data_IF_775394587481
#
_entry.id   IF_775394587481
#
_cell.length_a   1.000
_cell.length_b   1.000
_cell.length_c   1.000
_cell.angle_alpha   90.00
_cell.angle_beta   90.00
_cell.angle_gamma   90.00
#
_symmetry.space_group_name_H-M   'P 1'
#
loop_
_entity.id
_entity.type
_entity.pdbx_description
1 polymer ?
#
# COMPACT_ATOMS: atom_id res chain seq x y z
N UNK A 1 6.86 -26.02 -53.42
CA UNK A 1 7.70 -26.35 -52.21
C UNK A 1 6.53 -25.05 -51.58
N UNK A 2 5.75 -24.72 -50.44
CA UNK A 2 5.72 -23.81 -49.65
C UNK A 2 6.01 -24.16 -48.31
N UNK A 3 6.72 -23.36 -46.91
CA UNK A 3 7.05 -21.73 -46.97
C UNK A 3 7.82 -21.73 -46.07
N UNK A 4 8.86 -21.15 -46.12
CA UNK A 4 9.85 -20.88 -44.98
C UNK A 4 9.03 -19.82 -44.09
N UNK A 5 8.05 -19.02 -44.63
CA UNK A 5 7.39 -17.66 -44.08
C UNK A 5 6.35 -18.26 -42.89
N UNK A 6 5.86 -19.64 -43.34
CA UNK A 6 4.87 -20.23 -42.08
C UNK A 6 5.79 -20.55 -40.66
N UNK A 7 6.55 -21.11 -40.86
CA UNK A 7 7.69 -21.32 -39.42
C UNK A 7 7.49 -20.09 -39.12
N UNK A 8 8.14 -19.10 -39.78
CA UNK A 8 8.38 -17.59 -38.89
C UNK A 8 7.11 -17.29 -38.35
N UNK A 9 6.28 -17.07 -38.69
CA UNK A 9 4.39 -16.57 -38.61
C UNK A 9 4.25 -17.49 -37.03
N UNK A 10 4.85 -18.94 -37.30
CA UNK A 10 4.63 -19.80 -36.11
C UNK A 10 5.27 -19.04 -34.78
N UNK A 11 6.55 -19.21 -35.07
CA UNK A 11 7.49 -18.30 -34.15
C UNK A 11 7.07 -17.34 -33.07
N UNK A 12 6.54 -16.00 -34.36
CA UNK A 12 6.48 -14.91 -33.98
C UNK A 12 5.15 -15.41 -32.73
N UNK A 13 4.14 -16.16 -33.77
CA UNK A 13 2.70 -16.13 -32.60
C UNK A 13 3.28 -16.87 -31.34
N UNK A 14 3.69 -17.53 -31.16
CA UNK A 14 3.91 -18.58 -29.90
C UNK A 14 4.88 -17.47 -29.06
N UNK A 15 5.47 -17.04 -29.85
CA UNK A 15 6.49 -15.74 -29.21
C UNK A 15 5.21 -14.91 -28.39
N UNK A 16 4.06 -14.04 -29.02
CA UNK A 16 3.22 -12.88 -28.67
C UNK A 16 2.46 -13.66 -27.38
N UNK A 17 2.13 -15.35 -27.68
CA UNK A 17 1.24 -16.12 -26.96
C UNK A 17 2.38 -15.89 -25.56
N UNK A 18 3.63 -16.38 -25.46
CA UNK A 18 4.22 -16.43 -24.65
C UNK A 18 4.35 -14.97 -23.38
N UNK A 19 4.68 -14.22 -24.42
CA UNK A 19 4.41 -12.91 -23.63
C UNK A 19 3.35 -12.05 -22.94
N UNK A 20 2.29 -12.48 -23.70
CA UNK A 20 0.91 -12.22 -23.24
C UNK A 20 0.44 -13.63 -21.96
N UNK A 21 0.95 -14.60 -22.14
CA UNK A 21 0.62 -15.42 -21.10
C UNK A 21 1.70 -15.24 -19.82
N UNK A 22 2.62 -14.90 -20.02
CA UNK A 22 3.40 -14.01 -18.92
C UNK A 22 2.81 -12.85 -18.28
N UNK A 23 2.60 -11.84 -18.96
CA UNK A 23 2.49 -10.53 -18.84
C UNK A 23 0.73 -11.01 -17.94
N UNK A 24 -0.37 -11.82 -18.25
CA UNK A 24 -1.31 -12.55 -17.75
C UNK A 24 -1.03 -12.91 -16.63
N UNK A 25 -0.28 -13.81 -16.16
CA UNK A 25 -0.19 -14.84 -14.92
C UNK A 25 0.78 -13.66 -14.25
N UNK A 26 1.71 -12.59 -14.71
CA UNK A 26 2.06 -11.83 -13.71
C UNK A 26 1.10 -10.70 -13.42
N UNK A 27 0.12 -10.32 -14.03
CA UNK A 27 -0.98 -9.86 -13.54
C UNK A 27 -2.20 -10.59 -12.91
N UNK A 28 -2.28 -11.38 -13.13
CA UNK A 28 -3.32 -12.68 -11.64
C UNK A 28 -2.36 -13.43 -11.26
N UNK A 29 -1.30 -12.94 -10.98
CA UNK A 29 -0.32 -13.61 -9.96
C UNK A 29 0.24 -12.04 -9.09
N UNK A 30 -0.44 -10.90 -9.21
CA UNK A 30 -0.86 -9.61 -8.52
C UNK A 30 -1.07 -10.31 -7.57
N UNK A 31 -0.41 -10.15 -6.11
CA UNK A 31 -0.62 -10.78 -4.77
C UNK A 31 -2.01 -10.82 -4.81
N UNK A 32 -2.85 -11.54 -4.52
CA UNK A 32 -4.06 -11.48 -3.66
C UNK A 32 -3.73 -11.41 -2.49
N UNK A 33 -3.69 -9.78 -2.12
CA UNK A 33 -3.47 -9.61 -0.57
C UNK A 33 -4.62 -10.46 -0.19
N UNK A 34 -4.07 -11.08 0.95
CA UNK A 34 -5.06 -11.96 1.71
C UNK A 34 -6.14 -10.98 2.85
N UNK A 35 -7.49 -10.64 2.08
CA UNK A 35 -7.97 -10.06 2.71
C UNK A 35 -8.12 -9.82 4.85
N UNK A 36 -7.25 -8.83 5.10
CA UNK A 36 -7.38 -8.43 6.18
C UNK A 36 -6.11 -8.46 6.97
N UNK A 37 -4.84 -8.22 6.03
CA UNK A 37 -3.52 -7.72 6.63
C UNK A 37 -3.19 -6.38 6.50
N UNK A 38 -4.35 -5.18 5.92
CA UNK A 38 -4.10 -3.91 5.83
C UNK A 38 -4.03 -3.53 6.51
N UNK A 39 -3.67 -2.45 7.59
CA UNK A 39 -4.37 -1.54 8.60
C UNK A 39 -4.58 -1.80 10.14
N UNK A 40 -4.87 -3.18 10.18
CA UNK A 40 -5.59 -3.02 11.75
C UNK A 40 -4.98 -3.91 12.92
N UNK A 41 -3.93 -2.62 13.25
CA UNK A 41 -2.96 -3.30 14.59
C UNK A 41 -3.70 -3.57 15.81
N UNK A 42 -3.10 -4.82 16.22
CA UNK A 42 -3.99 -5.21 17.16
C UNK A 42 -3.49 -4.45 18.75
N UNK A 43 -2.86 -3.46 18.88
CA UNK A 43 -2.55 -2.69 19.40
C UNK A 43 -2.99 -1.20 19.88
N UNK A 44 -4.47 -1.78 20.52
CA UNK A 44 -4.94 -0.42 21.19
C UNK A 44 -3.97 0.39 21.83
N UNK A 45 -2.87 0.41 22.85
CA UNK A 45 -2.55 0.92 22.89
C UNK A 45 -1.78 2.06 22.89
N UNK A 46 -2.06 2.45 21.33
CA UNK A 46 -1.42 3.54 20.83
C UNK A 46 -2.83 4.20 20.17
N UNK A 47 -3.88 3.70 20.38
CA UNK A 47 -4.69 4.85 19.99
C UNK A 47 -4.89 5.45 20.87
N UNK A 48 -5.05 7.02 20.12
CA UNK A 48 -5.30 7.88 20.73
C UNK A 48 -6.53 9.54 20.30
N UNK A 49 -7.20 9.53 21.11
CA UNK A 49 -8.75 9.86 20.67
C UNK A 49 -8.15 11.14 20.18
N UNK A 50 -8.95 11.60 19.03
CA UNK A 50 -8.34 13.28 18.37
C UNK A 50 -9.26 14.24 19.22
N UNK A 51 -9.98 14.40 19.82
CA UNK A 51 -10.26 15.09 21.03
C UNK A 51 -9.26 15.77 21.93
N UNK A 52 -8.03 15.27 21.92
CA UNK A 52 -7.04 15.45 22.98
C UNK A 52 -5.78 15.58 22.53
N UNK A 53 -5.92 16.17 21.19
CA UNK A 53 -4.82 16.48 20.64
C UNK A 53 -4.80 18.19 19.97
N UNK A 54 -4.60 19.05 20.52
CA UNK A 54 -4.75 20.12 20.29
C UNK A 54 -3.43 20.84 19.38
N UNK A 55 -4.30 20.92 17.54
CA UNK A 55 -3.32 21.22 16.26
C UNK A 55 -2.94 22.62 16.37
N UNK A 56 -1.69 22.86 16.11
CA UNK A 56 -0.83 24.08 16.55
C UNK A 56 -0.45 24.41 14.80
N UNK A 57 0.62 25.31 14.84
CA UNK A 57 1.33 25.61 13.47
C UNK A 57 1.61 24.65 12.27
N UNK A 58 1.68 24.78 11.46
CA UNK A 58 2.93 23.82 10.25
C UNK A 58 4.37 24.14 10.70
N UNK A 59 5.01 23.34 10.82
CA UNK A 59 6.54 23.08 11.17
C UNK A 59 7.30 23.00 9.88
N UNK A 60 6.75 22.09 8.71
CA UNK A 60 7.02 21.73 7.59
C UNK A 60 6.21 21.10 6.62
N UNK A 61 6.39 21.14 5.30
CA UNK A 61 5.52 20.74 4.28
C UNK A 61 6.31 19.49 3.29
N UNK A 62 6.06 18.23 3.77
CA UNK A 62 6.35 17.07 3.21
C UNK A 62 5.65 16.23 1.77
N UNK A 63 6.56 16.01 0.93
CA UNK A 63 5.72 14.81 -0.23
C UNK A 63 4.32 14.50 0.27
N UNK A 64 3.98 14.21 1.17
CA UNK A 64 3.03 13.20 1.40
C UNK A 64 1.82 14.07 2.66
N UNK A 65 2.45 15.54 2.64
CA UNK A 65 1.57 16.74 3.87
C UNK A 65 2.54 16.83 4.72
N UNK A 66 1.81 17.83 5.37
CA UNK A 66 1.82 19.01 6.46
C UNK A 66 2.32 17.90 7.63
N UNK A 67 3.28 18.45 8.36
CA UNK A 67 3.30 18.42 9.91
C UNK A 67 4.06 19.65 10.67
N UNK A 68 2.56 19.21 11.48
CA UNK A 68 2.40 20.03 12.57
C UNK A 68 2.62 20.06 14.08
N UNK A 69 3.03 21.03 14.33
CA UNK A 69 3.37 21.10 16.33
C UNK A 69 1.91 20.73 16.89
N UNK A 70 2.03 20.14 17.97
CA UNK A 70 0.72 19.91 18.42
C UNK A 70 0.71 19.39 20.11
N UNK A 71 -0.09 19.97 20.93
CA UNK A 71 -0.42 19.22 22.28
C UNK A 71 -0.99 18.58 22.46
N UNK A 72 -0.66 17.68 23.16
CA UNK A 72 -1.45 16.34 23.36
C UNK A 72 -1.78 16.49 25.43
N UNK A 73 -3.31 16.05 25.55
CA UNK A 73 -3.61 16.04 26.91
C UNK A 73 -3.64 15.01 27.15
N UNK A 74 -2.92 14.01 27.94
CA UNK A 74 -3.21 12.56 28.10
C UNK A 74 -4.16 12.18 29.19
N UNK A 75 -4.90 11.40 29.36
CA UNK A 75 -5.94 10.32 30.41
C UNK A 75 -5.45 10.95 32.00
N UNK A 76 -6.14 11.34 32.83
CA UNK A 76 -6.03 11.76 33.77
C UNK A 76 -5.46 10.61 34.47
N UNK A 77 -4.20 10.64 35.31
CA UNK A 77 -3.78 9.30 35.76
C UNK A 77 -4.78 8.85 37.34
N UNK A 78 -5.81 8.05 36.91
CA UNK A 78 -6.37 7.87 38.23
C UNK A 78 -6.07 7.21 39.44
N UNK A 79 -4.57 7.16 39.17
CA UNK A 79 -3.73 7.03 40.49
C UNK A 79 -3.66 7.83 41.52
N UNK A 80 -3.84 9.23 41.01
CA UNK A 80 -3.77 10.23 42.56
C UNK A 80 -2.50 10.95 42.63
N UNK A 81 -1.35 10.81 41.04
CA UNK A 81 -0.16 11.51 41.74
C UNK A 81 0.01 12.62 40.55
N UNK A 82 0.03 14.00 41.02
CA UNK A 82 0.41 15.53 40.09
C UNK A 82 1.40 15.35 40.25
#
# INVERSE_FOLDING_TARGET
LPKPLHALTTSFSLSLAHVASFSLSFSLSSIVDEEDTYTMPSTRDYEIQRERIELGRCIGEGQFGDVHQGVYSPPVCVCGRS
#
